data_IF_098087863981
#
_entry.id   IF_098087863981
#
_cell.length_a   1.000
_cell.length_b   1.000
_cell.length_c   1.000
_cell.angle_alpha   90.00
_cell.angle_beta   90.00
_cell.angle_gamma   90.00
#
_symmetry.space_group_name_H-M   'P 1'
#
loop_
_entity.id
_entity.type
_entity.pdbx_description
1 polymer ?
#
# COMPACT_ATOMS: atom_id res chain seq x y z
N UNK A 1 -7.77 7.04 -24.78
CA UNK A 1 -6.41 7.03 -24.22
C UNK A 1 -5.80 7.51 -23.07
N UNK A 2 -5.81 9.08 -23.13
CA UNK A 2 -4.90 9.77 -22.12
C UNK A 2 -5.54 9.65 -20.90
N UNK A 3 -7.15 9.72 -20.38
CA UNK A 3 -7.39 9.59 -18.58
C UNK A 3 -7.28 8.37 -18.63
N UNK A 4 -7.76 7.25 -19.26
CA UNK A 4 -7.11 6.45 -18.63
C UNK A 4 -5.99 5.57 -18.35
N UNK A 5 -4.72 6.18 -18.74
CA UNK A 5 -3.29 5.73 -18.18
C UNK A 5 -3.24 6.44 -16.72
N UNK A 6 -3.52 7.58 -16.72
CA UNK A 6 -3.53 8.91 -15.65
C UNK A 6 -3.94 8.15 -14.80
N UNK A 7 -5.63 7.72 -14.76
CA UNK A 7 -6.43 6.85 -13.72
C UNK A 7 -4.88 5.42 -13.19
N UNK A 8 -4.50 4.87 -13.36
CA UNK A 8 -3.49 3.75 -13.48
C UNK A 8 -2.02 4.59 -12.58
N UNK A 9 -1.72 5.87 -13.40
CA UNK A 9 -0.47 7.05 -12.46
C UNK A 9 -0.70 6.82 -10.83
N UNK A 10 -2.18 7.45 -10.97
CA UNK A 10 -2.75 7.70 -10.04
C UNK A 10 -3.38 6.63 -8.66
N UNK A 11 -3.99 5.68 -9.02
CA UNK A 11 -3.58 4.23 -8.37
C UNK A 11 -2.01 3.73 -7.77
N UNK A 12 -1.05 4.19 -8.87
CA UNK A 12 0.49 3.48 -7.86
C UNK A 12 0.55 4.71 -7.66
N UNK A 13 0.75 5.96 -7.79
CA UNK A 13 1.14 7.10 -7.14
C UNK A 13 0.36 6.54 -5.20
N UNK A 14 -0.92 6.39 -5.61
CA UNK A 14 -1.39 6.34 -4.25
C UNK A 14 -1.08 5.00 -3.52
N UNK A 15 -0.59 4.14 -4.21
CA UNK A 15 -0.18 2.58 -3.64
C UNK A 15 1.47 2.85 -2.84
N UNK A 16 2.14 3.60 -3.90
CA UNK A 16 3.23 3.92 -3.60
C UNK A 16 3.40 4.90 -2.23
N UNK A 17 2.59 5.76 -1.84
CA UNK A 17 2.70 6.78 -1.09
C UNK A 17 2.25 6.10 0.43
N UNK A 18 1.14 5.09 0.21
CA UNK A 18 0.82 3.96 1.23
C UNK A 18 1.77 3.25 1.58
N UNK A 19 2.44 2.58 0.66
CA UNK A 19 3.85 1.93 0.82
C UNK A 19 4.82 2.67 1.41
N UNK A 20 4.87 3.78 1.04
CA UNK A 20 6.48 4.65 1.55
C UNK A 20 6.04 4.88 3.38
N UNK A 21 4.55 5.41 3.65
CA UNK A 21 4.16 5.69 4.40
C UNK A 21 4.09 5.04 5.49
N UNK A 22 3.48 3.53 5.28
CA UNK A 22 3.77 2.10 6.37
C UNK A 22 4.85 2.10 6.87
N UNK A 23 5.95 2.44 5.54
CA UNK A 23 7.35 1.68 6.27
C UNK A 23 8.29 2.83 6.47
N UNK A 24 7.63 4.04 6.67
CA UNK A 24 8.35 5.08 7.55
C UNK A 24 7.76 4.70 9.23
N UNK A 25 6.47 4.62 8.67
CA UNK A 25 5.68 4.60 10.26
C UNK A 25 6.60 3.46 10.96
N UNK A 26 6.76 2.54 10.46
CA UNK A 26 7.60 1.47 10.87
C UNK A 26 8.65 1.43 11.43
N UNK A 27 9.53 1.81 10.07
CA UNK A 27 11.01 2.73 11.29
C UNK A 27 10.74 3.56 12.35
N UNK A 28 9.97 4.70 12.43
CA UNK A 28 10.21 5.47 13.53
C UNK A 28 9.75 4.64 14.29
N UNK A 29 8.59 3.76 14.80
CA UNK A 29 8.03 2.97 15.29
C UNK A 29 9.34 2.07 15.78
N UNK A 30 9.95 0.89 15.04
CA UNK A 30 11.29 0.43 15.80
C UNK A 30 12.02 1.53 16.51
N UNK A 31 12.83 2.88 16.12
CA UNK A 31 13.79 3.74 16.30
C UNK A 31 13.24 3.83 17.60
N UNK A 32 11.58 4.67 18.09
CA UNK A 32 11.44 5.09 19.47
C UNK A 32 10.97 4.00 20.36
N UNK A 33 11.14 2.94 19.73
CA UNK A 33 10.91 1.77 20.69
C UNK A 33 12.53 0.89 21.10
N UNK A 34 13.51 1.23 20.49
CA UNK A 34 14.71 0.65 20.28
C UNK A 34 15.42 0.94 21.80
N UNK A 35 15.60 -0.60 23.05
CA UNK A 35 15.87 -0.35 24.11
C UNK A 35 15.00 0.03 25.13
N UNK A 36 13.58 0.16 24.90
CA UNK A 36 12.85 0.34 25.60
C UNK A 36 11.56 -1.17 26.29
N UNK A 37 11.27 -1.73 24.40
CA UNK A 37 11.08 -3.11 25.17
C UNK A 37 10.87 -4.23 25.79
N UNK A 38 11.24 -4.54 26.89
CA UNK A 38 11.95 -5.69 27.57
C UNK A 38 11.11 -7.24 26.45
N UNK A 39 11.25 -8.41 26.91
CA UNK A 39 11.34 -9.82 26.52
C UNK A 39 10.08 -10.09 26.48
N UNK A 40 9.13 -9.68 27.86
CA UNK A 40 7.70 -9.56 28.03
C UNK A 40 6.73 -8.84 27.20
N UNK A 41 7.09 -7.87 27.37
CA UNK A 41 6.55 -6.92 26.42
C UNK A 41 7.20 -7.01 24.74
N UNK A 42 7.23 -8.49 24.07
CA UNK A 42 7.29 -7.86 22.59
C UNK A 42 6.48 -7.89 21.91
N UNK A 43 5.51 -9.47 22.55
CA UNK A 43 4.13 -10.20 21.66
C UNK A 43 3.25 -8.58 21.57
N UNK A 44 3.48 -7.55 22.81
CA UNK A 44 2.54 -6.56 22.72
C UNK A 44 3.15 -5.48 21.46
N UNK A 45 4.25 -5.33 21.72
CA UNK A 45 5.13 -4.38 20.46
C UNK A 45 4.71 -4.75 19.16
N UNK A 46 5.32 -6.42 18.97
CA UNK A 46 5.04 -6.83 17.70
C UNK A 46 3.09 -6.79 17.14
N UNK A 47 2.46 -6.67 17.92
CA UNK A 47 0.65 -6.36 17.63
C UNK A 47 0.67 -5.37 17.71
N UNK A 48 1.51 -4.03 18.29
CA UNK A 48 0.52 -2.98 18.56
C UNK A 48 1.45 -1.57 17.45
N UNK A 49 2.70 -2.15 17.25
CA UNK A 49 3.39 -1.12 17.13
C UNK A 49 3.89 -1.35 15.70
N UNK A 50 4.16 -2.94 15.47
CA UNK A 50 4.84 -3.21 14.54
C UNK A 50 3.84 -3.82 13.88
N UNK A 51 2.64 -4.74 13.49
CA UNK A 51 1.66 -5.08 12.82
C UNK A 51 0.86 -4.03 12.00
N UNK A 52 0.66 -3.06 12.70
CA UNK A 52 -0.38 -2.11 11.92
C UNK A 52 -0.31 -1.27 10.40
N UNK A 53 1.94 -0.59 10.89
CA UNK A 53 2.30 -0.23 9.92
C UNK A 53 2.89 -1.45 9.07
N UNK A 54 3.22 -2.21 9.42
CA UNK A 54 2.99 -3.24 7.94
C UNK A 54 2.01 -4.08 7.34
N UNK A 55 0.76 -4.14 7.87
CA UNK A 55 -0.39 -4.24 7.22
C UNK A 55 -0.84 -2.73 6.13
N UNK A 56 -0.06 -1.58 6.54
CA UNK A 56 -0.31 -0.23 5.64
C UNK A 56 0.40 -0.77 4.66
N UNK A 57 1.48 -0.86 4.83
CA UNK A 57 2.58 -1.45 3.45
C UNK A 57 2.57 -1.83 2.63
N UNK A 58 1.97 -3.52 3.42
CA UNK A 58 1.63 -4.22 2.50
C UNK A 58 -0.01 -4.04 2.10
N UNK A 59 -0.62 -3.78 1.83
CA UNK A 59 -2.26 -2.73 1.38
C UNK A 59 -1.38 -2.00 0.47
N UNK A 60 -0.70 -1.09 0.96
CA UNK A 60 0.12 -0.39 -0.38
C UNK A 60 0.61 -1.11 -1.83
N UNK A 61 1.05 -2.15 -1.10
CA UNK A 61 2.04 -2.62 -1.99
C UNK A 61 1.07 -3.82 -3.45
N UNK A 62 0.04 -4.34 -2.51
CA UNK A 62 -1.11 -4.60 -3.08
C UNK A 62 -1.53 -4.26 -4.31
N UNK A 63 -2.38 -2.75 -4.19
CA UNK A 63 -2.32 -1.82 -4.36
C UNK A 63 -1.63 -1.72 -5.59
N UNK A 64 -0.20 -1.53 -5.29
CA UNK A 64 0.55 -1.32 -6.91
C UNK A 64 0.46 -2.58 -7.76
N UNK A 65 1.00 -3.42 -7.12
CA UNK A 65 0.78 -4.86 -7.96
C UNK A 65 -0.26 -4.89 -8.65
N UNK A 66 -1.87 -4.76 -8.40
CA UNK A 66 -3.28 -4.89 -8.59
C UNK A 66 -3.31 -3.41 -9.89
N UNK A 67 -2.42 -2.55 -9.44
CA UNK A 67 -2.73 -0.86 -10.39
C UNK A 67 -2.23 -1.94 -12.10
N UNK A 68 -1.89 -2.56 -12.37
CA UNK A 68 -1.55 -2.89 -14.02
C UNK A 68 -3.40 -4.19 -14.22
N UNK A 69 -3.59 -5.33 -13.51
CA UNK A 69 -4.47 -5.74 -14.25
C UNK A 69 -5.48 -4.90 -13.53
N UNK A 70 -6.10 -4.24 -12.53
CA UNK A 70 -6.86 -2.86 -13.06
C UNK A 70 -7.03 -2.01 -14.42
N UNK A 71 -6.01 -1.80 -14.39
CA UNK A 71 -5.78 -1.20 -15.82
C UNK A 71 -5.82 -1.78 -16.83
N UNK A 72 -5.58 -3.13 -17.16
CA UNK A 72 -6.19 -4.16 -18.60
C UNK A 72 -7.74 -4.24 -18.36
N UNK A 73 -8.51 -4.30 -17.00
CA UNK A 73 -9.76 -4.66 -17.35
C UNK A 73 -10.78 -3.36 -17.20
N UNK A 74 -10.39 -1.94 -16.59
CA UNK A 74 -11.13 -1.18 -16.71
C UNK A 74 -10.59 -0.44 -18.76
N UNK A 75 -9.67 -0.84 -19.39
CA UNK A 75 -9.82 -0.63 -20.63
C UNK A 75 -10.55 -1.25 -21.50
N UNK A 76 -10.48 -2.53 -21.16
CA UNK A 76 -11.56 -3.45 -21.97
C UNK A 76 -13.01 -3.04 -21.73
N UNK A 77 -13.23 -3.24 -20.72
CA UNK A 77 -14.77 -2.48 -19.95
C UNK A 77 -15.47 -0.57 -20.71
N UNK A 78 -13.98 -0.14 -21.19
CA UNK A 78 -14.37 0.89 -21.98
C UNK A 78 -14.73 1.05 -23.58
N UNK A 79 -13.56 -0.56 -23.56
CA UNK A 79 -13.92 -0.86 -25.45
C UNK A 79 -14.88 -1.59 -25.46
N UNK A 80 -15.85 -2.31 -24.75
CA UNK A 80 -16.95 -2.86 -24.99
C UNK A 80 -18.04 -1.46 -24.73
N UNK A 81 -17.57 -0.94 -24.13
CA UNK A 81 -19.18 0.82 -23.98
C UNK A 81 -19.00 1.70 -24.73
N UNK A 82 -17.87 1.58 -25.69
CA UNK A 82 -17.83 2.54 -27.05
C UNK A 82 -18.22 1.83 -28.77
N UNK A 83 -18.66 0.19 -28.48
CA UNK A 83 -19.01 -0.37 -29.90
C UNK A 83 -20.69 -0.41 -29.51
N UNK A 84 -21.51 -0.53 -28.55
CA UNK A 84 -22.15 -0.06 -28.20
C UNK A 84 -22.94 0.93 -28.38
#
# INVERSE_FOLDING_TARGET
>A
MKVFQFSVVVVRLAGLILFLSGLLRLLTAIAASWGKVGLVYWQTFLLTVVLPPVILALAGLIVLLLARPIGRFLARGLESAETD
#
